data_IF_363651647410
#
_entry.id   IF_363651647410
#
_cell.length_a   1.000
_cell.length_b   1.000
_cell.length_c   1.000
_cell.angle_alpha   90.00
_cell.angle_beta   90.00
_cell.angle_gamma   90.00
#
_symmetry.space_group_name_H-M   'P 1'
#
loop_
_entity.id
_entity.type
_entity.pdbx_description
1 polymer ?
#
# COMPACT_ATOMS: atom_id res chain seq x y z
N UNK A 1 30.86 -13.77 36.22
CA UNK A 1 29.58 -13.99 35.30
C UNK A 1 28.65 -15.11 35.52
N UNK A 2 27.40 -14.87 35.43
CA UNK A 2 26.37 -16.04 36.05
C UNK A 2 26.61 -17.15 35.65
N UNK A 3 26.48 -17.98 36.37
CA UNK A 3 26.69 -19.30 36.04
C UNK A 3 25.55 -19.82 35.15
N UNK A 4 26.33 -20.37 33.86
CA UNK A 4 25.27 -21.23 32.79
C UNK A 4 25.40 -22.80 32.94
N UNK A 5 24.25 -23.67 33.10
CA UNK A 5 23.81 -25.05 33.19
C UNK A 5 22.99 -25.64 32.47
N UNK A 6 23.69 -26.62 31.19
CA UNK A 6 22.76 -26.85 30.47
C UNK A 6 22.35 -28.86 30.70
N UNK A 7 20.80 -28.89 31.09
CA UNK A 7 20.65 -30.63 31.61
C UNK A 7 19.99 -31.01 30.16
N UNK A 8 20.45 -31.73 29.88
CA UNK A 8 20.56 -32.58 28.29
C UNK A 8 20.93 -33.85 28.43
N UNK A 9 20.56 -34.81 27.44
CA UNK A 9 20.29 -35.93 27.16
C UNK A 9 21.76 -36.42 25.89
N UNK A 10 22.51 -37.07 25.95
CA UNK A 10 23.00 -37.57 24.32
C UNK A 10 22.67 -39.34 24.53
N UNK A 11 22.19 -39.43 23.00
CA UNK A 11 22.57 -38.67 22.10
C UNK A 11 20.52 -38.21 21.81
N UNK A 12 20.93 -36.36 21.58
CA UNK A 12 19.70 -35.96 21.45
C UNK A 12 19.96 -34.71 20.64
N UNK A 13 19.04 -34.82 19.49
CA UNK A 13 19.35 -33.78 18.32
C UNK A 13 18.76 -32.48 18.88
N UNK A 14 17.98 -32.14 20.02
CA UNK A 14 17.42 -31.08 20.64
C UNK A 14 18.70 -30.38 21.62
N UNK A 15 19.22 -31.31 22.19
CA UNK A 15 20.34 -31.64 23.15
C UNK A 15 21.74 -30.72 22.73
N UNK A 16 21.90 -31.38 21.48
CA UNK A 16 22.88 -30.85 20.85
C UNK A 16 22.87 -29.34 19.98
N UNK A 17 21.90 -28.93 19.69
CA UNK A 17 21.32 -27.82 19.04
C UNK A 17 22.07 -26.67 20.44
N UNK A 18 21.60 -26.79 21.73
CA UNK A 18 22.24 -25.63 22.60
C UNK A 18 23.53 -26.30 22.97
N UNK A 19 23.97 -26.61 23.01
CA UNK A 19 25.51 -27.54 22.90
C UNK A 19 26.54 -26.79 21.78
N UNK A 20 25.66 -26.84 20.60
CA UNK A 20 26.63 -25.59 19.35
C UNK A 20 26.44 -24.25 19.71
N UNK A 21 24.91 -23.75 20.10
CA UNK A 21 24.92 -22.84 20.14
C UNK A 21 25.60 -21.78 21.46
N UNK A 22 25.63 -22.86 22.14
CA UNK A 22 26.97 -21.67 23.67
C UNK A 22 28.34 -21.79 23.11
N UNK A 23 28.64 -23.07 22.39
CA UNK A 23 30.41 -23.17 21.86
C UNK A 23 30.70 -22.32 20.86
N UNK A 24 29.21 -21.50 20.39
CA UNK A 24 29.73 -20.56 18.77
C UNK A 24 29.66 -19.43 19.23
N UNK A 25 28.96 -18.90 20.66
CA UNK A 25 29.01 -17.98 21.07
C UNK A 25 30.13 -17.55 22.22
N UNK A 26 31.04 -18.79 22.33
CA UNK A 26 32.14 -18.83 23.36
C UNK A 26 31.67 -18.57 24.57
N UNK A 27 30.17 -18.99 25.53
CA UNK A 27 29.79 -18.76 26.59
C UNK A 27 30.51 -20.18 27.10
N UNK A 28 30.51 -20.08 28.24
CA UNK A 28 31.20 -21.55 29.11
C UNK A 28 29.61 -21.57 29.45
N UNK A 29 29.56 -23.22 29.77
CA UNK A 29 28.57 -23.82 30.62
C UNK A 29 28.58 -25.25 31.25
N UNK A 30 28.40 -25.39 32.13
CA UNK A 30 28.23 -27.05 32.88
C UNK A 30 27.06 -27.75 32.65
N UNK A 31 27.84 -29.12 31.61
CA UNK A 31 26.44 -29.70 31.52
C UNK A 31 26.10 -31.25 32.33
N UNK A 32 25.10 -30.95 32.54
CA UNK A 32 24.49 -31.99 33.18
C UNK A 32 23.72 -33.18 32.45
N UNK A 33 24.10 -34.11 32.58
CA UNK A 33 23.66 -35.72 31.54
C UNK A 33 21.89 -36.35 32.49
N UNK A 34 21.01 -36.02 31.86
CA UNK A 34 19.44 -36.49 32.43
C UNK A 34 19.06 -37.33 32.10
N UNK A 35 18.57 -38.56 32.65
CA UNK A 35 17.78 -39.70 32.80
C UNK A 35 16.48 -39.42 32.73
N UNK A 36 15.74 -40.11 31.64
CA UNK A 36 14.55 -40.32 31.43
C UNK A 36 13.81 -41.18 32.49
N UNK A 37 14.39 -42.03 33.12
CA UNK A 37 13.99 -43.21 33.97
C UNK A 37 13.91 -42.74 35.29
N UNK A 38 15.26 -42.58 35.70
CA UNK A 38 15.48 -41.48 36.61
C UNK A 38 15.82 -40.11 36.66
N UNK A 39 14.53 -39.36 36.70
CA UNK A 39 14.63 -37.27 36.38
C UNK A 39 15.59 -37.11 37.75
N UNK A 40 16.51 -35.86 37.96
CA UNK A 40 17.23 -35.36 38.55
C UNK A 40 16.05 -34.33 39.17
N UNK A 41 16.15 -34.14 40.78
CA UNK A 41 15.22 -32.89 41.04
C UNK A 41 15.86 -31.78 40.64
N UNK A 42 16.33 -31.26 39.83
CA UNK A 42 16.74 -30.12 39.17
C UNK A 42 16.44 -30.05 38.21
N UNK A 43 16.55 -31.13 37.45
CA UNK A 43 15.26 -30.77 36.12
C UNK A 43 13.42 -30.75 36.72
N UNK A 44 13.17 -31.74 37.42
CA UNK A 44 11.60 -31.01 38.00
C UNK A 44 11.60 -29.66 38.79
N UNK A 45 12.42 -29.17 38.77
CA UNK A 45 12.37 -27.67 39.71
C UNK A 45 12.14 -26.77 38.51
N UNK A 46 13.43 -27.18 37.31
CA UNK A 46 13.42 -25.56 36.07
C UNK A 46 12.39 -26.07 35.26
N UNK A 47 11.61 -27.49 34.75
CA UNK A 47 11.04 -27.83 34.34
C UNK A 47 9.74 -28.31 34.78
N UNK A 48 8.40 -27.93 35.61
CA UNK A 48 7.96 -29.36 35.97
C UNK A 48 6.77 -29.37 35.47
N UNK A 49 6.20 -28.36 34.64
CA UNK A 49 5.51 -28.34 33.22
C UNK A 49 6.08 -29.62 32.44
N UNK A 50 6.24 -30.02 31.84
CA UNK A 50 6.88 -30.79 30.68
C UNK A 50 7.53 -31.82 31.47
N UNK A 51 8.80 -31.47 31.97
CA UNK A 51 10.05 -32.60 32.52
C UNK A 51 10.70 -33.38 31.47
N UNK A 52 11.09 -32.53 30.29
CA UNK A 52 11.95 -32.70 28.80
C UNK A 52 13.22 -31.86 29.63
N UNK A 53 14.24 -32.41 28.72
CA UNK A 53 15.55 -31.71 28.31
C UNK A 53 15.37 -31.83 26.92
N UNK A 54 16.70 -30.52 26.14
CA UNK A 54 17.45 -29.79 26.61
C UNK A 54 16.81 -28.38 27.32
N UNK A 55 17.12 -28.34 28.88
CA UNK A 55 16.48 -26.85 29.46
C UNK A 55 18.15 -26.25 30.12
N UNK A 56 18.27 -24.84 29.78
CA UNK A 56 19.22 -24.47 29.98
C UNK A 56 19.04 -23.28 30.93
N UNK A 57 19.75 -22.78 32.24
CA UNK A 57 19.75 -22.58 33.35
C UNK A 57 20.87 -21.33 33.56
N UNK A 58 20.84 -19.89 33.71
CA UNK A 58 21.42 -19.31 34.13
C UNK A 58 21.10 -18.01 35.01
N UNK A 59 22.26 -17.98 35.65
CA UNK A 59 21.56 -17.34 37.36
C UNK A 59 20.73 -18.43 37.82
N UNK A 60 20.74 -19.56 37.94
CA UNK A 60 19.27 -20.31 38.89
C UNK A 60 17.70 -20.30 38.60
N UNK A 61 18.14 -19.60 37.04
CA UNK A 61 16.53 -19.09 36.45
C UNK A 61 16.42 -20.49 35.25
N UNK A 62 15.69 -21.17 34.84
CA UNK A 62 15.18 -22.06 33.58
C UNK A 62 14.80 -20.88 32.30
N UNK A 63 15.55 -20.95 31.55
CA UNK A 63 15.47 -19.99 29.93
C UNK A 63 14.70 -21.25 29.13
N UNK A 64 13.25 -20.26 29.06
CA UNK A 64 11.84 -20.71 28.30
C UNK A 64 12.49 -21.00 26.62
N UNK A 65 11.67 -22.05 26.72
CA UNK A 65 11.79 -23.36 25.61
C UNK A 65 11.93 -22.64 24.33
N UNK A 66 10.96 -21.43 23.88
CA UNK A 66 10.59 -20.48 23.05
C UNK A 66 11.77 -19.85 22.60
N UNK A 67 12.65 -19.88 23.97
CA UNK A 67 14.40 -18.81 23.50
C UNK A 67 15.27 -20.41 22.68
N UNK A 68 15.33 -21.21 22.99
CA UNK A 68 15.63 -22.76 22.44
C UNK A 68 15.06 -22.54 21.02
N UNK A 69 14.12 -22.52 20.55
CA UNK A 69 13.27 -22.57 19.78
C UNK A 69 13.96 -21.33 18.72
N UNK A 70 14.16 -19.99 19.15
CA UNK A 70 14.86 -18.78 18.81
C UNK A 70 16.36 -19.06 18.29
N UNK A 71 16.79 -19.52 19.06
CA UNK A 71 18.40 -20.37 18.58
C UNK A 71 18.37 -21.19 17.50
N UNK A 72 17.17 -21.98 17.20
CA UNK A 72 17.17 -23.03 16.57
C UNK A 72 16.96 -22.21 15.05
N UNK A 73 16.16 -21.37 14.79
CA UNK A 73 15.82 -20.19 13.69
C UNK A 73 17.42 -19.78 13.36
N UNK A 74 18.23 -19.38 14.45
CA UNK A 74 19.54 -18.77 14.16
C UNK A 74 20.22 -19.87 13.49
N UNK A 75 20.94 -20.79 13.89
CA UNK A 75 21.36 -21.93 13.25
C UNK A 75 21.07 -22.19 12.17
N UNK A 76 19.44 -22.49 11.36
CA UNK A 76 19.33 -22.17 9.73
C UNK A 76 20.04 -21.89 9.07
N UNK A 77 20.59 -20.23 9.21
CA UNK A 77 21.17 -19.66 8.76
C UNK A 77 22.78 -19.60 8.55
N UNK A 78 23.47 -20.06 7.96
CA UNK A 78 24.87 -20.45 8.07
C UNK A 78 25.51 -19.09 7.28
N UNK A 79 25.37 -17.79 7.73
CA UNK A 79 26.51 -16.48 7.88
C UNK A 79 26.57 -15.78 9.06
N UNK A 80 27.97 -15.63 8.46
CA UNK A 80 28.69 -14.70 9.67
C UNK A 80 27.77 -13.27 9.85
N UNK A 81 27.68 -13.63 11.61
CA UNK A 81 26.55 -12.60 11.83
C UNK A 81 27.57 -11.26 11.72
N UNK A 82 27.18 -10.20 11.02
CA UNK A 82 27.30 -9.22 11.30
C UNK A 82 26.32 -8.55 11.69
N UNK A 83 26.41 -7.59 12.90
CA UNK A 83 25.11 -7.50 13.63
C UNK A 83 23.68 -7.32 13.05
N UNK A 84 23.17 -8.44 13.14
CA UNK A 84 21.33 -8.55 12.93
C UNK A 84 20.68 -7.64 13.55
N UNK A 85 20.13 -6.07 12.98
CA UNK A 85 19.59 -4.90 13.77
C UNK A 85 18.44 -5.63 14.27
N UNK A 86 17.96 -5.63 15.70
CA UNK A 86 17.15 -5.50 16.66
C UNK A 86 15.47 -5.31 16.11
N UNK A 87 15.22 -4.35 15.05
CA UNK A 87 13.63 -3.63 14.84
C UNK A 87 13.93 -3.98 12.91
N UNK A 88 12.80 -3.98 12.63
CA UNK A 88 12.45 -4.05 11.16
C UNK A 88 12.72 -2.42 10.74
N UNK A 89 12.56 -1.85 11.40
CA UNK A 89 13.23 -0.03 11.32
C UNK A 89 14.79 -0.37 10.92
N UNK A 90 15.63 -0.76 11.32
CA UNK A 90 16.94 -1.11 11.22
C UNK A 90 17.31 -2.22 10.26
N UNK A 91 16.54 -3.33 9.98
CA UNK A 91 16.42 -4.48 8.54
C UNK A 91 16.45 -3.76 7.05
N UNK A 92 15.86 -2.34 6.94
CA UNK A 92 15.41 -1.28 5.83
C UNK A 92 16.43 -0.81 5.55
N UNK A 93 17.64 -0.97 6.64
CA UNK A 93 19.13 -0.18 6.29
C UNK A 93 20.07 -1.20 5.42
N UNK A 94 19.90 -0.60 4.28
CA UNK A 94 21.14 -1.22 2.93
C UNK A 94 20.74 0.17 1.75
N UNK A 95 21.46 0.93 2.10
CA UNK A 95 21.65 2.55 1.15
C UNK A 95 20.45 3.67 1.46
N UNK A 96 19.10 2.97 1.69
CA UNK A 96 18.88 4.82 1.74
C UNK A 96 17.37 5.08 3.27
N UNK A 97 17.97 4.30 3.95
CA UNK A 97 17.89 4.76 5.45
C UNK A 97 16.00 4.53 5.31
N UNK A 98 14.82 4.07 7.04
CA UNK A 98 13.80 3.96 6.79
C UNK A 98 13.34 5.44 7.36
N UNK A 99 14.03 6.54 7.70
CA UNK A 99 13.94 8.00 7.76
C UNK A 99 13.05 8.33 6.34
N UNK A 100 13.91 8.18 5.06
CA UNK A 100 13.23 8.63 3.73
C UNK A 100 11.68 8.25 3.26
N UNK A 101 11.70 6.87 3.06
CA UNK A 101 10.30 6.19 3.14
C UNK A 101 9.29 6.87 4.05
N UNK A 102 9.68 7.28 5.87
CA UNK A 102 8.36 7.23 6.26
C UNK A 102 8.41 8.83 6.13
N UNK A 103 9.79 9.28 6.00
CA UNK A 103 9.00 11.20 5.90
C UNK A 103 8.44 11.18 4.56
N UNK A 104 8.85 11.00 2.93
CA UNK A 104 8.09 10.61 2.25
C UNK A 104 6.45 10.40 1.91
N UNK A 105 6.10 9.02 2.89
CA UNK A 105 5.04 9.02 2.98
C UNK A 105 4.05 9.76 3.91
N UNK A 106 4.37 10.33 4.97
CA UNK A 106 4.41 11.04 5.70
C UNK A 106 3.57 12.31 4.72
N UNK A 107 4.67 12.82 4.04
CA UNK A 107 4.42 13.85 3.28
C UNK A 107 3.36 13.87 2.45
N UNK A 108 3.03 12.73 1.61
CA UNK A 108 2.00 12.41 1.07
C UNK A 108 0.59 12.77 2.20
N UNK A 109 0.90 11.98 3.03
CA UNK A 109 -0.50 12.32 3.92
C UNK A 109 -0.69 13.61 3.71
N UNK A 110 0.42 14.91 3.89
CA UNK A 110 0.02 16.32 4.34
C UNK A 110 -1.39 16.68 4.14
N UNK A 111 -1.70 17.38 5.37
CA UNK A 111 -3.25 18.00 5.16
C UNK A 111 -3.27 18.64 4.33
N UNK A 112 -4.68 19.06 3.71
CA UNK A 112 -4.80 20.11 2.54
C UNK A 112 -4.18 19.15 1.03
N UNK A 113 -3.88 18.25 0.59
CA UNK A 113 -2.91 17.62 -0.22
C UNK A 113 -3.15 16.37 -0.41
N UNK A 114 -3.31 15.92 -1.66
CA UNK A 114 -3.17 14.51 -2.32
C UNK A 114 -2.49 13.71 -3.46
N UNK A 115 -3.08 13.01 -4.11
CA UNK A 115 -2.44 12.43 -5.28
C UNK A 115 -3.12 12.59 -6.44
N UNK A 116 -2.58 13.19 -7.70
CA UNK A 116 -3.03 12.65 -8.89
C UNK A 116 -2.45 11.78 -9.75
N UNK A 117 -3.39 10.40 -9.91
CA UNK A 117 -3.59 9.24 -10.46
C UNK A 117 -3.29 10.05 -11.98
N UNK A 118 -2.26 10.07 -12.94
CA UNK A 118 -1.75 10.38 -14.01
C UNK A 118 -1.36 8.92 -14.33
N UNK A 119 -1.63 7.69 -14.09
CA UNK A 119 -0.83 6.51 -14.37
C UNK A 119 -1.55 5.79 -15.49
N UNK A 120 -2.41 5.83 -16.44
CA UNK A 120 -3.53 5.30 -17.34
C UNK A 120 -2.06 4.86 -18.15
N UNK A 121 -2.25 3.51 -18.54
CA UNK A 121 -1.60 2.79 -19.46
C UNK A 121 -1.81 3.71 -21.15
N UNK A 122 -0.66 3.20 -21.61
CA UNK A 122 -1.36 3.60 -23.66
C UNK A 122 -2.65 3.44 -24.17
N UNK A 123 -3.17 2.04 -23.65
CA UNK A 123 -4.37 1.24 -23.69
C UNK A 123 -5.68 2.36 -22.82
N UNK A 124 -5.47 2.43 -21.69
CA UNK A 124 -6.15 3.08 -20.97
C UNK A 124 -6.60 4.67 -21.48
N UNK A 125 -5.36 5.46 -21.53
CA UNK A 125 -5.89 6.73 -22.15
C UNK A 125 -5.73 6.74 -23.07
N UNK A 126 -5.82 5.95 -24.41
CA UNK A 126 -6.61 5.67 -25.53
C UNK A 126 -7.99 5.90 -25.37
N UNK A 127 -8.29 5.13 -24.76
CA UNK A 127 -9.85 4.91 -24.61
C UNK A 127 -10.33 6.53 -23.62
N UNK A 128 -9.48 7.39 -22.97
CA UNK A 128 -10.19 8.57 -22.39
C UNK A 128 -9.69 9.62 -23.58
N UNK A 129 -8.76 9.30 -24.20
CA UNK A 129 -8.95 10.49 -25.70
C UNK A 129 -10.03 10.04 -26.86
N UNK A 130 -9.99 9.34 -27.07
CA UNK A 130 -11.57 8.52 -27.74
C UNK A 130 -12.52 9.03 -27.32
N UNK A 131 -12.86 8.81 -26.67
CA UNK A 131 -14.28 9.75 -25.72
C UNK A 131 -14.27 11.14 -25.78
N UNK A 132 -13.35 12.01 -26.34
CA UNK A 132 -13.50 13.69 -26.11
C UNK A 132 -13.02 13.20 -27.71
N UNK A 133 -13.02 12.52 -28.64
CA UNK A 133 -12.44 12.79 -30.72
C UNK A 133 -10.99 12.74 -30.45
N UNK A 134 -10.29 12.64 -29.57
CA UNK A 134 -8.73 12.98 -29.77
C UNK A 134 -7.75 11.52 -30.36
N UNK A 135 -7.08 11.79 -30.99
CA UNK A 135 -6.22 10.73 -31.75
C UNK A 135 -5.60 10.00 -30.58
N UNK A 136 -4.77 8.85 -29.95
CA UNK A 136 -4.27 8.12 -28.92
C UNK A 136 -3.03 7.76 -29.98
N UNK A 137 -2.03 9.41 -29.99
CA UNK A 137 -0.68 9.71 -30.48
C UNK A 137 -0.05 9.89 -28.99
N UNK A 138 1.53 9.63 -29.17
CA UNK A 138 2.26 10.03 -28.18
C UNK A 138 2.20 11.70 -27.43
N UNK A 139 2.06 12.58 -28.92
CA UNK A 139 2.30 14.02 -28.84
C UNK A 139 1.19 14.41 -27.82
N UNK A 140 -0.36 13.74 -28.18
CA UNK A 140 -1.48 14.28 -27.29
C UNK A 140 -1.56 13.30 -25.87
N UNK A 141 -0.71 12.38 -25.85
CA UNK A 141 -0.70 11.81 -24.14
C UNK A 141 0.34 13.15 -23.37
N UNK A 142 1.30 13.46 -23.99
CA UNK A 142 2.27 14.37 -23.35
C UNK A 142 1.20 15.68 -23.47
N UNK A 143 0.93 16.05 -24.39
CA UNK A 143 0.01 17.71 -24.33
C UNK A 143 -0.63 17.25 -22.81
N UNK A 144 -1.47 16.16 -22.95
CA UNK A 144 -2.63 16.37 -21.74
C UNK A 144 -1.85 16.20 -20.33
N UNK A 145 -0.54 15.51 -20.20
CA UNK A 145 0.30 15.64 -18.79
C UNK A 145 0.19 16.69 -18.84
N UNK A 146 1.45 17.46 -19.55
CA UNK A 146 1.89 19.07 -19.73
C UNK A 146 0.88 20.09 -19.41
N UNK A 147 -0.47 19.67 -19.62
CA UNK A 147 -1.73 20.62 -19.13
C UNK A 147 -1.85 20.74 -17.84
N UNK A 148 -1.83 19.52 -17.47
CA UNK A 148 -1.95 18.90 -15.67
C UNK A 148 -1.45 19.29 -14.96
N UNK A 149 0.06 19.20 -15.50
CA UNK A 149 1.31 19.22 -14.45
C UNK A 149 1.87 20.93 -14.48
N UNK A 150 1.58 21.64 -15.78
CA UNK A 150 1.95 22.82 -15.69
C UNK A 150 0.96 23.90 -15.46
N UNK A 151 -0.12 23.02 -14.78
CA UNK A 151 -1.52 23.96 -14.58
C UNK A 151 -0.92 24.80 -13.17
N UNK A 152 -1.10 26.39 -13.27
CA UNK A 152 -0.97 27.18 -12.35
C UNK A 152 -1.45 27.47 -11.39
N UNK A 153 -1.00 27.22 -10.11
CA UNK A 153 -1.42 26.73 -8.68
C UNK A 153 -1.90 25.54 -8.77
N UNK A 154 -2.14 24.43 -8.88
CA UNK A 154 -2.70 23.52 -8.98
C UNK A 154 -1.78 22.78 -8.48
N UNK A 155 -0.01 22.35 -8.51
CA UNK A 155 0.76 21.72 -7.64
C UNK A 155 0.67 21.60 -6.46
N UNK A 156 0.40 22.85 -5.60
CA UNK A 156 0.17 23.34 -4.17
C UNK A 156 -1.02 22.37 -3.56
N UNK A 157 -2.01 21.71 -3.94
CA UNK A 157 -3.02 21.00 -3.74
C UNK A 157 -2.72 19.26 -3.55
N UNK A 158 -1.17 19.04 -4.48
CA UNK A 158 -1.20 17.56 -4.83
C UNK A 158 0.38 17.48 -3.62
N UNK A 159 0.44 16.27 -2.81
CA UNK A 159 1.91 15.84 -2.86
C UNK A 159 2.34 15.13 -3.37
N UNK A 160 1.63 14.32 -4.06
CA UNK A 160 2.00 13.52 -5.47
C UNK A 160 1.43 13.11 -6.94
N UNK A 161 2.22 12.83 -7.80
CA UNK A 161 1.66 12.38 -9.35
C UNK A 161 1.88 11.10 -9.03
N UNK A 162 1.23 10.29 -9.58
CA UNK A 162 1.65 8.61 -10.35
C UNK A 162 1.73 8.72 -11.84
N UNK A 163 3.12 7.90 -12.38
CA UNK A 163 2.82 8.50 -13.84
C UNK A 163 2.67 7.05 -14.21
N UNK A 164 2.88 7.20 -15.23
CA UNK A 164 3.10 5.42 -16.18
C UNK A 164 4.59 5.92 -16.69
N UNK A 165 4.81 4.86 -17.09
CA UNK A 165 6.60 4.44 -17.43
C UNK A 165 6.93 5.57 -19.04
N UNK A 166 5.85 5.59 -19.55
CA UNK A 166 5.92 6.46 -20.92
C UNK A 166 5.93 8.01 -20.32
N UNK A 167 5.51 8.65 -19.65
CA UNK A 167 5.24 10.07 -19.13
C UNK A 167 6.40 9.76 -18.31
N UNK A 168 6.85 9.00 -17.13
CA UNK A 168 8.25 9.47 -16.75
C UNK A 168 9.12 10.08 -17.33
N UNK A 169 9.52 9.62 -18.31
CA UNK A 169 10.86 9.99 -19.02
C UNK A 169 10.78 11.20 -20.54
N UNK A 170 8.93 11.65 -20.24
CA UNK A 170 8.80 12.73 -21.13
C UNK A 170 9.28 14.09 -20.67
N UNK A 171 8.85 14.84 -21.43
CA UNK A 171 9.59 16.57 -21.38
C UNK A 171 8.47 17.57 -21.89
N UNK A 172 8.31 18.50 -21.66
CA UNK A 172 7.39 19.34 -21.78
C UNK A 172 7.67 20.08 -22.86
N UNK A 173 6.88 20.47 -23.94
CA UNK A 173 7.15 21.50 -25.37
C UNK A 173 8.40 21.74 -25.13
N UNK A 174 8.81 22.37 -23.89
CA UNK A 174 10.13 23.22 -23.27
C UNK A 174 11.31 22.54 -23.24
N UNK A 175 11.26 21.52 -23.25
CA UNK A 175 11.77 20.33 -23.34
C UNK A 175 12.20 20.18 -21.59
N UNK A 176 11.83 20.55 -20.59
CA UNK A 176 11.54 20.14 -19.39
C UNK A 176 11.31 18.53 -19.06
N UNK A 177 12.16 17.89 -18.22
CA UNK A 177 11.30 16.83 -17.78
C UNK A 177 10.41 17.05 -16.95
N UNK A 178 9.25 16.16 -16.81
CA UNK A 178 8.29 16.20 -16.21
C UNK A 178 7.91 16.16 -14.57
N UNK A 179 9.43 15.01 -14.57
CA UNK A 179 10.27 15.07 -13.13
C UNK A 179 10.59 16.13 -12.16
N UNK A 180 10.84 17.62 -13.13
CA UNK A 180 11.48 18.48 -12.84
C UNK A 180 10.22 19.11 -12.46
N UNK A 181 9.86 19.58 -13.10
CA UNK A 181 8.61 20.39 -12.78
C UNK A 181 7.90 19.98 -11.67
N UNK A 182 7.43 18.83 -11.52
CA UNK A 182 7.07 18.08 -10.06
C UNK A 182 7.96 18.74 -8.78
N UNK A 183 9.31 18.49 -9.37
CA UNK A 183 10.01 18.67 -7.77
C UNK A 183 10.14 20.09 -7.86
N UNK A 184 9.75 21.10 -8.30
CA UNK A 184 10.31 22.55 -8.73
C UNK A 184 8.72 23.24 -7.88
N UNK A 185 7.47 22.16 -8.06
CA UNK A 185 6.30 22.42 -7.74
C UNK A 185 5.87 21.55 -6.43
N UNK A 186 7.23 21.05 -5.63
CA UNK A 186 7.09 20.30 -4.37
C UNK A 186 6.21 19.37 -4.09
N UNK A 187 5.88 18.51 -5.61
CA UNK A 187 5.18 17.31 -5.46
C UNK A 187 6.26 16.00 -6.13
N UNK A 188 5.87 14.93 -5.03
CA UNK A 188 7.03 13.88 -5.16
C UNK A 188 6.47 12.97 -6.75
N UNK A 189 7.37 12.85 -7.53
CA UNK A 189 6.69 11.61 -8.41
C UNK A 189 6.70 9.81 -8.27
N UNK A 190 5.55 9.93 -8.43
CA UNK A 190 5.11 8.56 -8.49
C UNK A 190 5.97 7.59 -9.83
N UNK A 191 5.62 5.85 -9.49
CA UNK A 191 5.32 5.09 -10.76
C UNK A 191 4.06 4.05 -10.54
N UNK A 192 3.58 3.60 -11.29
CA UNK A 192 2.91 2.49 -11.70
C UNK A 192 3.82 1.20 -11.77
N UNK A 193 3.31 0.35 -11.32
CA UNK A 193 4.81 -0.50 -11.44
C UNK A 193 4.28 -1.98 -11.81
N UNK A 194 2.68 -2.51 -11.54
CA UNK A 194 2.55 -3.77 -11.70
C UNK A 194 2.44 -3.73 -13.63
N UNK A 195 2.19 -4.98 -14.04
CA UNK A 195 2.23 -5.20 -15.26
C UNK A 195 0.83 -5.73 -15.70
N UNK A 196 -0.22 -5.05 -14.70
CA UNK A 196 -1.92 -5.26 -14.98
C UNK A 196 -2.36 -7.06 -14.31
N UNK A 197 -3.51 -7.23 -14.60
CA UNK A 197 -4.11 -8.41 -14.14
C UNK A 197 -4.35 -9.54 -15.01
N UNK A 198 -4.03 -10.78 -14.23
CA UNK A 198 -4.47 -11.83 -15.13
C UNK A 198 -5.65 -12.93 -14.05
N UNK A 199 -6.20 -14.01 -14.89
CA UNK A 199 -7.59 -14.32 -14.50
C UNK A 199 -6.83 -15.45 -13.63
N UNK A 200 -7.27 -16.09 -12.42
CA UNK A 200 -6.80 -16.72 -11.38
C UNK A 200 -7.91 -18.35 -12.11
N UNK A 201 -6.88 -19.36 -12.89
CA UNK A 201 -7.70 -20.47 -13.06
C UNK A 201 -8.15 -21.39 -12.56
N UNK A 202 -9.75 -21.84 -12.33
CA UNK A 202 -10.46 -22.30 -11.17
C UNK A 202 -11.11 -21.41 -10.70
N UNK A 203 -10.97 -19.91 -10.79
CA UNK A 203 -12.21 -19.24 -10.01
C UNK A 203 -13.09 -18.61 -11.34
N UNK A 204 -13.95 -17.84 -10.84
CA UNK A 204 -15.16 -17.13 -11.44
C UNK A 204 -14.90 -16.06 -12.47
N UNK A 205 -13.74 -15.67 -13.14
CA UNK A 205 -13.46 -14.86 -13.43
C UNK A 205 -12.28 -13.98 -12.67
N UNK A 206 -12.30 -14.21 -11.28
CA UNK A 206 -11.31 -13.40 -10.15
C UNK A 206 -9.71 -13.33 -10.98
N UNK A 207 -8.92 -12.09 -10.50
CA UNK A 207 -7.71 -11.81 -10.86
C UNK A 207 -6.56 -12.09 -9.92
N UNK A 208 -5.41 -12.22 -9.84
CA UNK A 208 -4.10 -11.69 -9.47
C UNK A 208 -3.51 -10.82 -10.18
N UNK A 209 -2.35 -10.23 -9.92
CA UNK A 209 -1.85 -8.95 -10.99
C UNK A 209 -0.16 -9.26 -10.47
N UNK A 210 0.23 -9.25 -11.84
CA UNK A 210 1.58 -8.96 -12.45
C UNK A 210 2.41 -8.28 -12.29
N UNK A 211 4.12 -8.14 -11.93
CA UNK A 211 4.79 -7.64 -12.33
C UNK A 211 6.26 -7.37 -11.58
N UNK A 212 6.29 -8.64 -10.39
CA UNK A 212 7.34 -9.12 -9.73
C UNK A 212 8.83 -9.00 -9.88
N UNK A 213 8.42 -9.63 -11.18
CA UNK A 213 9.68 -10.49 -12.16
C UNK A 213 10.30 -9.21 -12.67
N UNK A 214 11.61 -9.12 -12.31
CA UNK A 214 12.83 -7.80 -12.28
C UNK A 214 12.29 -6.49 -11.45
N UNK A 215 11.06 -6.19 -11.01
CA UNK A 215 10.74 -5.30 -10.12
C UNK A 215 11.79 -4.82 -9.28
N UNK A 216 12.90 -5.42 -8.42
CA UNK A 216 13.80 -4.64 -8.31
C UNK A 216 14.71 -3.56 -8.71
N UNK A 217 15.38 -4.08 -9.96
CA UNK A 217 15.62 -3.54 -10.87
C UNK A 217 14.95 -2.32 -11.74
N UNK A 218 13.78 -1.92 -11.86
CA UNK A 218 12.85 -1.17 -12.40
C UNK A 218 12.66 -0.42 -10.74
N UNK A 219 12.17 -0.70 -9.91
CA UNK A 219 12.42 0.27 -8.76
C UNK A 219 13.79 1.04 -8.54
N UNK A 220 14.91 0.72 -8.14
CA UNK A 220 16.13 1.17 -8.80
C UNK A 220 16.36 2.31 -9.69
N UNK A 221 15.64 1.65 -10.98
CA UNK A 221 15.95 2.79 -12.19
C UNK A 221 15.13 3.80 -11.93
N UNK A 222 13.69 3.60 -11.20
CA UNK A 222 12.63 4.87 -11.46
C UNK A 222 13.24 5.53 -10.07
N UNK A 223 14.03 5.14 -8.80
CA UNK A 223 14.58 5.94 -7.73
C UNK A 223 15.54 7.21 -8.65
N UNK A 224 16.73 6.57 -9.30
CA UNK A 224 17.51 7.30 -10.02
C UNK A 224 16.89 7.94 -10.78
N UNK A 225 15.89 8.10 -11.32
CA UNK A 225 14.86 9.07 -12.29
C UNK A 225 13.79 9.76 -11.52
N UNK A 226 14.11 9.86 -10.44
CA UNK A 226 13.71 11.46 -8.90
C UNK A 226 12.42 10.43 -8.51
N UNK A 227 11.91 9.33 -8.89
CA UNK A 227 10.20 8.53 -8.19
C UNK A 227 10.84 8.00 -6.99
N UNK A 228 9.75 8.93 -6.08
CA UNK A 228 9.85 8.20 -4.52
C UNK A 228 9.11 7.81 -3.84
N UNK A 229 7.57 7.32 -4.90
CA UNK A 229 6.91 6.13 -4.57
C UNK A 229 6.30 5.03 -5.68
N UNK A 230 5.71 4.43 -5.29
CA UNK A 230 5.03 3.19 -6.43
C UNK A 230 3.91 3.17 -6.32
N UNK A 231 3.10 2.53 -7.21
CA UNK A 231 1.88 1.88 -7.18
C UNK A 231 1.43 0.66 -7.14
N UNK A 232 0.68 -0.18 -7.05
CA UNK A 232 0.57 -1.66 -7.71
C UNK A 232 -1.19 -1.75 -7.33
N UNK A 233 -2.09 -1.76 -8.40
CA UNK A 233 -3.09 -2.44 -8.40
C UNK A 233 -3.13 -3.80 -8.46
N UNK A 234 -4.18 -4.36 -7.33
CA UNK A 234 -5.20 -5.22 -7.42
C UNK A 234 -6.56 -5.55 -7.17
N UNK A 235 -6.77 -6.14 -8.03
CA UNK A 235 -8.25 -6.03 -7.93
C UNK A 235 -9.03 -7.39 -7.57
N UNK A 236 -10.28 -6.92 -7.07
CA UNK A 236 -11.00 -7.83 -6.06
C UNK A 236 -12.64 -7.69 -6.79
N UNK A 237 -13.89 -8.54 -6.62
CA UNK A 237 -14.78 -8.14 -7.12
C UNK A 237 -15.94 -8.67 -5.90
N UNK A 238 -17.29 -8.29 -6.21
CA UNK A 238 -18.25 -8.79 -5.16
C UNK A 238 -18.98 -9.52 -5.55
N UNK A 239 -19.72 -10.53 -5.66
CA UNK A 239 -20.27 -11.37 -6.43
C UNK A 239 -20.83 -12.82 -5.47
N UNK A 240 -21.70 -13.23 -6.14
CA UNK A 240 -22.30 -14.78 -5.26
C UNK A 240 -21.53 -15.29 -4.24
N UNK A 241 -20.03 -15.54 -5.27
CA UNK A 241 -19.35 -16.62 -4.23
C UNK A 241 -17.76 -15.71 -3.86
N UNK A 242 -17.90 -14.68 -4.54
CA UNK A 242 -16.80 -13.70 -5.02
C UNK A 242 -16.37 -12.64 -3.63
N UNK A 243 -15.30 -12.16 -3.63
CA UNK A 243 -14.22 -12.82 -3.73
C UNK A 243 -13.98 -13.99 -3.03
N UNK A 244 -13.16 -15.16 -3.87
CA UNK A 244 -13.01 -16.33 -3.27
C UNK A 244 -11.70 -16.31 -1.86
N UNK A 245 -11.51 -17.30 -1.32
CA UNK A 245 -10.65 -17.20 -0.48
C UNK A 245 -9.06 -17.01 -1.15
N UNK A 246 -8.84 -17.76 -2.45
CA UNK A 246 -8.27 -17.81 -3.11
C UNK A 246 -7.48 -16.77 -3.46
N UNK A 247 -8.96 -15.86 -4.17
CA UNK A 247 -8.31 -14.17 -4.69
C UNK A 247 -7.84 -13.41 -3.79
N UNK A 248 -8.29 -13.43 -2.16
CA UNK A 248 -7.84 -12.55 -1.46
C UNK A 248 -6.44 -12.81 -1.24
N UNK A 249 -6.27 -14.26 -0.90
CA UNK A 249 -4.81 -14.66 -0.71
C UNK A 249 -4.08 -13.68 -1.64
N UNK A 250 -4.20 -14.50 -2.55
CA UNK A 250 -3.40 -14.09 -4.15
C UNK A 250 -2.67 -12.84 -3.96
N UNK A 251 -3.68 -11.83 -3.83
CA UNK A 251 -3.97 -10.55 -4.24
C UNK A 251 -2.59 -10.07 -3.06
N UNK A 252 -3.22 -10.50 -1.83
CA UNK A 252 -2.38 -9.58 -0.72
C UNK A 252 -1.20 -9.83 -0.55
N UNK A 253 -0.42 -11.69 -1.09
CA UNK A 253 0.51 -11.77 -0.96
C UNK A 253 1.26 -11.47 -2.15
N UNK A 254 0.98 -11.03 -2.99
CA UNK A 254 1.32 -10.19 -4.76
C UNK A 254 1.77 -8.63 -3.74
N UNK A 255 0.56 -7.95 -3.42
CA UNK A 255 0.76 -6.66 -3.12
C UNK A 255 1.65 -6.45 -1.78
N UNK A 256 2.11 -7.54 -0.89
CA UNK A 256 2.70 -7.78 -0.04
C UNK A 256 4.38 -7.95 -0.21
N UNK A 257 4.60 -8.61 -0.82
CA UNK A 257 6.20 -8.69 -1.80
C UNK A 257 6.25 -7.45 -3.25
N UNK A 258 5.40 -6.74 -3.49
CA UNK A 258 5.07 -5.92 -4.05
C UNK A 258 6.17 -4.86 -3.17
N UNK A 259 5.79 -4.62 -2.05
CA UNK A 259 5.37 -3.25 -0.93
C UNK A 259 7.04 -3.54 -0.15
N UNK A 260 7.89 -4.94 0.07
CA UNK A 260 8.76 -5.31 0.62
C UNK A 260 9.94 -4.84 -0.80
N UNK A 261 10.04 -5.09 -1.83
CA UNK A 261 10.95 -4.69 -2.99
C UNK A 261 10.76 -3.28 -3.05
N UNK A 262 9.50 -2.82 -2.94
CA UNK A 262 10.35 -0.78 -2.96
C UNK A 262 10.40 -0.38 -2.16
N UNK A 263 10.41 -0.84 -0.96
CA UNK A 263 10.97 -0.49 0.65
C UNK A 263 12.61 -0.69 0.00
N UNK A 264 12.89 -1.92 -0.21
CA UNK A 264 14.07 -2.42 -0.26
C UNK A 264 15.03 -1.45 -1.22
N UNK A 265 14.52 -0.37 -2.24
CA UNK A 265 14.56 0.10 -3.23
C UNK A 265 14.60 1.48 -2.93
N UNK A 266 14.14 1.71 -2.12
CA UNK A 266 14.00 3.20 -1.47
C UNK A 266 12.32 4.32 -1.93
N UNK A 267 11.32 3.24 -2.31
CA UNK A 267 10.50 3.93 -2.92
C UNK A 267 8.94 3.44 -1.45
N UNK A 268 8.43 4.26 -1.23
CA UNK A 268 7.03 4.33 -0.67
C UNK A 268 5.96 3.75 -1.54
N UNK A 269 5.62 2.55 -1.11
CA UNK A 269 4.51 1.46 -1.78
C UNK A 269 2.88 1.92 -1.99
N UNK A 270 2.57 2.20 -2.55
CA UNK A 270 0.75 2.68 -2.27
C UNK A 270 0.41 1.03 -2.58
N UNK A 271 -0.32 0.40 -1.78
CA UNK A 271 -0.79 -0.90 -1.70
C UNK A 271 -2.40 -0.18 -1.88
N UNK A 272 -2.93 -1.18 -2.93
CA UNK A 272 -4.59 -0.76 -3.21
C UNK A 272 -4.92 -2.12 -3.92
N UNK A 273 -5.50 -2.39 -2.65
CA UNK A 273 -6.44 -3.95 -3.29
C UNK A 273 -7.61 -3.20 -3.09
N UNK A 274 -7.80 -3.11 -4.79
CA UNK A 274 -9.21 -2.35 -5.35
C UNK A 274 -10.61 -3.74 -5.06
N UNK A 275 -11.16 -3.12 -4.30
CA UNK A 275 -12.67 -4.13 -4.65
C UNK A 275 -13.71 -3.10 -5.65
N UNK A 276 -14.16 -3.80 -6.55
CA UNK A 276 -14.42 -3.26 -7.85
C UNK A 276 -16.39 -3.26 -7.10
N UNK A 277 -16.83 -1.97 -7.82
CA UNK A 277 -18.39 -1.77 -7.39
C UNK A 277 -19.28 -2.34 -8.57
N UNK A 278 -18.95 -3.29 -8.91
CA UNK A 278 -19.92 -3.57 -10.16
C UNK A 278 -20.78 -5.31 -9.59
N UNK A 279 -22.12 -4.99 -9.32
CA UNK A 279 -23.46 -5.53 -9.47
C UNK A 279 -24.26 -4.77 -8.16
N UNK A 280 -25.18 -5.71 -7.36
CA UNK A 280 -26.41 -4.92 -6.80
C UNK A 280 -26.09 -5.23 -5.78
N UNK A 281 -25.01 -5.47 -5.07
CA UNK A 281 -24.28 -5.56 -3.48
C UNK A 281 -25.09 -4.15 -2.72
N UNK A 282 -25.29 -4.68 -1.55
CA UNK A 282 -25.53 -3.08 -0.67
C UNK A 282 -24.17 -3.28 -0.15
N UNK A 283 -24.23 -1.71 0.68
CA UNK A 283 -23.24 -0.73 1.05
C UNK A 283 -22.50 -2.32 2.54
N UNK A 284 -23.40 -2.64 3.51
CA UNK A 284 -23.24 -3.63 4.50
C UNK A 284 -22.27 -4.64 3.79
N UNK A 285 -22.83 -5.24 2.82
CA UNK A 285 -21.90 -6.46 2.20
C UNK A 285 -20.71 -5.88 1.05
N UNK A 286 -20.80 -4.72 0.41
CA UNK A 286 -19.37 -4.02 0.48
C UNK A 286 -18.50 -3.59 1.69
N UNK A 287 -18.62 -3.53 3.09
CA UNK A 287 -17.96 -3.38 3.99
C UNK A 287 -17.25 -4.40 4.33
N UNK A 288 -18.47 -5.92 4.96
CA UNK A 288 -17.32 -6.89 5.20
C UNK A 288 -16.69 -7.54 4.46
N UNK A 289 -17.00 -7.36 2.69
CA UNK A 289 -15.47 -7.70 1.89
C UNK A 289 -14.77 -6.92 2.04
N UNK A 290 -14.86 -5.61 2.11
CA UNK A 290 -13.40 -4.52 2.28
C UNK A 290 -12.84 -4.98 3.68
N UNK A 291 -13.25 -5.16 5.07
CA UNK A 291 -13.03 -5.98 6.22
C UNK A 291 -11.99 -6.88 6.08
N UNK A 292 -12.48 -8.01 5.44
CA UNK A 292 -11.90 -9.26 5.62
C UNK A 292 -10.78 -8.95 4.64
N UNK A 293 -10.60 -8.48 3.35
CA UNK A 293 -9.47 -7.73 1.98
C UNK A 293 -8.72 -7.53 3.01
N UNK A 294 -9.06 -5.90 3.48
CA UNK A 294 -8.01 -5.32 4.18
C UNK A 294 -6.85 -6.14 5.61
N UNK A 295 -7.88 -6.90 6.27
CA UNK A 295 -7.59 -8.08 7.48
C UNK A 295 -6.26 -8.53 6.85
N UNK A 296 -6.84 -9.71 6.00
CA UNK A 296 -5.81 -10.65 5.20
C UNK A 296 -4.31 -9.34 4.62
N UNK A 297 -4.22 -8.08 3.47
CA UNK A 297 -3.51 -7.37 3.46
C UNK A 297 -2.43 -7.29 4.51
N UNK A 298 -2.70 -7.05 5.63
CA UNK A 298 -2.21 -5.99 6.49
C UNK A 298 -1.27 -7.47 7.47
N UNK A 299 -2.01 -8.91 7.23
CA UNK A 299 -1.45 -9.98 7.92
C UNK A 299 -0.48 -10.03 7.11
N UNK A 300 -0.65 -10.13 5.78
CA UNK A 300 0.28 -10.36 4.34
C UNK A 300 1.34 -9.36 4.57
N UNK A 301 1.24 -8.20 4.77
CA UNK A 301 2.36 -7.14 4.86
C UNK A 301 3.64 -7.56 5.94
N UNK A 302 2.18 -7.59 6.97
CA UNK A 302 3.27 -7.86 8.26
C UNK A 302 4.27 -9.52 8.58
N UNK A 303 3.88 -9.85 7.25
CA UNK A 303 4.12 -11.48 7.02
C UNK A 303 5.87 -11.12 6.49
N UNK A 304 5.84 -10.28 5.23
CA UNK A 304 6.47 -10.05 4.79
C UNK A 304 7.39 -9.05 4.83
N UNK A 305 7.40 -8.32 6.71
CA UNK A 305 7.97 -7.46 7.33
C UNK A 305 8.58 -6.26 6.32
N UNK A 306 6.89 -5.67 6.25
CA UNK A 306 6.60 -4.23 5.06
C UNK A 306 6.59 -3.40 6.75
N UNK A 307 7.58 -2.11 6.19
CA UNK A 307 7.36 -1.26 7.61
C UNK A 307 6.32 -0.53 7.16
N UNK A 308 5.12 -0.46 8.08
CA UNK A 308 4.15 0.28 8.10
C UNK A 308 3.88 1.75 7.72
N UNK A 309 4.88 2.12 8.39
CA UNK A 309 4.92 3.76 8.62
C UNK A 309 5.74 4.52 7.37
N UNK A 310 6.20 3.63 6.45
CA UNK A 310 7.03 3.99 4.94
C UNK A 310 5.80 3.24 3.71
N UNK A 311 4.48 3.41 4.51
CA UNK A 311 3.71 2.89 3.12
C UNK A 311 2.11 3.49 3.36
N UNK A 312 1.61 3.51 2.32
CA UNK A 312 0.17 4.14 2.11
C UNK A 312 -0.84 3.34 1.52
N UNK A 313 -1.86 3.29 2.30
CA UNK A 313 -3.35 2.51 1.49
C UNK A 313 -3.85 3.29 0.65
N UNK A 314 -4.24 2.52 -0.54
CA UNK A 314 -5.47 2.79 -1.65
C UNK A 314 -6.29 2.08 -1.60
N UNK A 315 -7.30 2.59 -1.16
CA UNK A 315 -8.60 1.50 -0.91
C UNK A 315 -9.52 2.09 -1.51
N UNK A 316 -10.70 1.26 -2.18
CA UNK A 316 -11.93 1.80 -2.69
C UNK A 316 -12.92 2.35 -1.21
N UNK A 317 -13.55 3.29 -1.56
CA UNK A 317 -14.67 3.86 -0.77
C UNK A 317 -15.27 2.48 -0.15
N UNK A 318 -16.31 2.25 0.70
CA UNK A 318 -17.25 1.39 0.61
C UNK A 318 -18.42 2.13 0.50
N UNK A 319 -18.81 1.46 -0.88
CA UNK A 319 -20.42 2.22 -1.13
C UNK A 319 -20.94 0.74 -1.55
N UNK A 320 -22.51 1.03 -1.89
CA UNK A 320 -23.14 -0.07 -2.68
C UNK A 320 -22.86 -0.38 -3.79
N UNK A 321 -23.05 -1.16 -4.49
CA UNK A 321 -22.30 -1.90 -5.57
C UNK A 321 -23.28 -0.89 -6.57
N UNK A 322 -22.77 -1.05 -8.19
CA UNK A 322 -23.34 0.04 -9.21
C UNK A 322 -24.87 -0.10 -9.92
N UNK A 323 -25.21 -1.10 -9.24
CA UNK A 323 -26.74 -1.41 -9.81
C UNK A 323 -27.44 -1.27 -8.44
N UNK A 324 -26.91 -1.00 -7.31
CA UNK A 324 -27.65 -1.11 -6.04
C UNK A 324 -28.50 0.56 -5.97
N UNK A 325 -29.25 0.53 -5.13
CA UNK A 325 -29.32 2.16 -4.91
C UNK A 325 -28.55 3.45 -4.46
N UNK A 326 -27.60 4.22 -4.71
CA UNK A 326 -26.40 5.25 -4.24
C UNK A 326 -27.51 5.36 -2.52
N UNK A 327 -26.31 5.60 -2.00
CA UNK A 327 -26.59 5.96 -0.30
C UNK A 327 -26.08 7.23 -0.21
N UNK A 328 -26.28 7.96 0.95
CA UNK A 328 -26.02 9.12 1.57
C UNK A 328 -24.12 9.19 1.34
N UNK A 329 -23.81 10.44 1.43
CA UNK A 329 -22.07 10.49 1.72
C UNK A 329 -21.72 10.39 2.93
N UNK A 330 -22.59 10.34 4.35
CA UNK A 330 -22.78 9.84 5.41
C UNK A 330 -22.85 8.85 5.90
N UNK A 331 -23.46 7.56 5.35
CA UNK A 331 -23.46 6.44 5.16
C UNK A 331 -22.29 6.08 4.97
N UNK A 332 -21.81 6.36 3.26
CA UNK A 332 -20.18 6.56 2.81
C UNK A 332 -19.28 6.57 3.88
N UNK A 333 -19.42 7.58 4.42
CA UNK A 333 -18.57 7.71 5.21
C UNK A 333 -18.06 7.35 6.14
N UNK A 334 -19.41 7.01 7.49
CA UNK A 334 -19.40 5.72 8.41
C UNK A 334 -18.86 4.40 8.27
N UNK A 335 -19.51 3.74 7.07
CA UNK A 335 -18.97 2.48 6.89
C UNK A 335 -17.48 2.04 6.00
N UNK A 336 -17.08 3.45 5.58
CA UNK A 336 -15.34 3.67 4.98
C UNK A 336 -15.03 3.54 6.47
N UNK A 337 -14.78 4.60 7.17
CA UNK A 337 -13.93 5.03 8.05
C UNK A 337 -14.23 3.81 9.85
N UNK A 338 -15.41 2.88 9.66
CA UNK A 338 -15.86 1.99 10.56
C UNK A 338 -14.65 0.71 9.48
N UNK A 339 -15.16 0.69 8.45
CA UNK A 339 -13.91 -0.58 8.00
C UNK A 339 -12.29 -0.27 8.19
N UNK A 340 -11.77 0.99 8.12
CA UNK A 340 -10.67 1.26 8.12
C UNK A 340 -10.51 1.02 9.68
N UNK A 341 -10.60 1.80 10.64
CA UNK A 341 -11.06 1.57 12.48
C UNK A 341 -10.69 -0.10 12.56
N UNK A 342 -11.52 -1.01 12.07
CA UNK A 342 -11.44 -2.32 12.49
C UNK A 342 -10.10 -3.27 12.31
N UNK A 343 -9.39 -2.79 10.65
CA UNK A 343 -8.47 -3.25 9.98
C UNK A 343 -6.95 -2.68 9.82
N UNK A 344 -7.03 -1.28 10.08
CA UNK A 344 -5.89 -0.70 9.39
C UNK A 344 -5.15 -0.21 11.27
N UNK A 345 -3.57 -0.50 10.94
CA UNK A 345 -3.06 -0.27 11.72
C UNK A 345 -2.80 1.02 11.80
N UNK A 346 -2.67 1.76 13.20
CA UNK A 346 -2.21 2.77 13.43
C UNK A 346 -0.72 3.90 12.82
N UNK A 347 0.33 2.90 12.58
CA UNK A 347 1.45 2.70 11.76
C UNK A 347 1.32 4.04 10.59
N UNK A 348 0.22 3.41 9.65
CA UNK A 348 0.11 3.53 8.40
C UNK A 348 0.00 4.76 8.50
N UNK A 349 0.62 6.22 7.66
CA UNK A 349 0.46 7.51 7.83
C UNK A 349 -0.70 7.96 7.21
N UNK A 350 -1.39 7.42 5.83
CA UNK A 350 -2.65 7.78 5.16
C UNK A 350 -2.96 7.12 4.37
N UNK A 351 -4.65 7.14 4.34
CA UNK A 351 -5.25 6.65 3.29
C UNK A 351 -5.30 7.39 2.33
N UNK A 352 -5.24 7.03 0.76
CA UNK A 352 -5.11 7.78 -0.23
C UNK A 352 -6.43 7.12 -1.29
N UNK A 353 -7.76 7.56 -0.93
CA UNK A 353 -8.95 6.92 -1.72
C UNK A 353 -8.80 6.89 -3.55
N UNK A 354 -9.00 5.58 -4.07
CA UNK A 354 -9.59 5.59 -5.12
C UNK A 354 -10.86 6.42 -5.22
N UNK A 355 -10.87 6.63 -6.35
CA UNK A 355 -12.51 7.27 -6.81
C UNK A 355 -13.46 6.34 -7.34
N UNK A 356 -12.56 5.08 -8.29
CA UNK A 356 -13.57 4.17 -8.55
C UNK A 356 -14.54 4.73 -9.84
N UNK A 357 -15.50 4.53 -9.78
CA UNK A 357 -17.02 4.81 -10.50
C UNK A 357 -17.33 6.17 -10.10
N UNK A 358 -16.99 6.61 -8.95
CA UNK A 358 -17.68 8.08 -9.35
C UNK A 358 -17.49 9.37 -9.86
N UNK A 359 -18.88 9.84 -9.78
CA UNK A 359 -18.16 11.12 -10.60
C UNK A 359 -17.44 12.45 -9.22
N UNK A 360 -17.08 13.09 -9.62
CA UNK A 360 -15.61 14.18 -9.64
C UNK A 360 -16.52 14.60 -8.27
N UNK A 361 -17.64 15.33 -8.15
CA UNK A 361 -18.40 15.99 -7.27
C UNK A 361 -18.95 14.71 -6.07
N UNK A 362 -19.26 13.44 -6.33
CA UNK A 362 -19.40 12.35 -5.53
C UNK A 362 -18.32 11.81 -4.95
N UNK A 363 -17.28 11.78 -5.50
CA UNK A 363 -15.71 11.54 -4.61
C UNK A 363 -15.54 12.35 -3.65
N UNK A 364 -15.24 13.77 -4.13
CA UNK A 364 -15.04 15.18 -3.20
C UNK A 364 -16.08 15.12 -1.96
N UNK A 365 -17.70 15.05 -2.32
CA UNK A 365 -18.35 14.64 -1.01
C UNK A 365 -18.17 14.17 -0.07
N UNK A 366 -17.70 12.35 -0.77
CA UNK A 366 -17.65 11.55 0.09
C UNK A 366 -16.16 11.55 0.72
N UNK A 367 -15.27 12.18 0.60
CA UNK A 367 -13.78 12.36 0.95
C UNK A 367 -14.12 13.41 2.13
N UNK A 368 -15.41 14.37 1.81
CA UNK A 368 -15.40 15.49 2.61
C UNK A 368 -15.92 15.19 3.94
N UNK A 369 -17.19 14.20 3.54
CA UNK A 369 -17.93 13.83 4.71
C UNK A 369 -17.05 13.13 5.80
N UNK A 370 -16.17 12.02 5.51
CA UNK A 370 -15.07 10.85 6.25
C UNK A 370 -14.60 12.23 6.79
N UNK A 371 -14.15 13.31 6.24
CA UNK A 371 -12.98 13.92 6.98
C UNK A 371 -14.15 14.86 8.27
N UNK A 372 -15.17 14.92 7.65
CA UNK A 372 -16.13 15.97 8.94
C UNK A 372 -16.35 14.97 10.14
N UNK A 373 -16.65 13.68 9.56
CA UNK A 373 -17.07 12.70 10.67
C UNK A 373 -16.18 13.01 12.02
N UNK A 374 -16.91 12.72 13.07
CA UNK A 374 -16.65 12.70 14.80
C UNK A 374 -15.98 11.42 14.86
N UNK A 375 -14.79 10.81 14.59
CA UNK A 375 -14.48 9.47 15.02
C UNK A 375 -13.22 9.26 15.12
N UNK A 376 -12.55 8.18 15.79
CA UNK A 376 -10.83 8.47 15.63
C UNK A 376 -10.44 7.97 14.31
N UNK A 377 -9.86 8.52 14.27
CA UNK A 377 -8.61 8.52 12.87
C UNK A 377 -7.35 8.81 12.95
N UNK A 378 -6.82 7.80 13.22
CA UNK A 378 -5.21 8.16 13.76
C UNK A 378 -4.45 8.34 11.87
N UNK A 379 -4.81 8.14 11.10
CA UNK A 379 -4.27 8.45 9.93
C UNK A 379 -4.91 9.46 9.45
N UNK A 380 -4.12 10.69 8.05
CA UNK A 380 -4.38 11.29 6.80
C UNK A 380 -5.53 10.51 6.20
N UNK A 381 -6.55 10.94 5.60
CA UNK A 381 -7.63 10.49 4.66
C UNK A 381 -7.37 11.59 3.45
N UNK A 382 -7.16 11.30 2.39
CA UNK A 382 -6.93 12.18 1.78
C UNK A 382 -7.25 11.17 0.06
N UNK A 383 -6.90 11.92 -1.10
CA UNK A 383 -7.42 11.08 -2.04
C UNK A 383 -6.08 10.66 -2.97
N UNK A 384 -5.96 9.51 -3.71
CA UNK A 384 -5.60 9.38 -5.18
C UNK A 384 -6.28 9.38 -6.36
N UNK A 385 -6.65 10.56 -6.72
CA UNK A 385 -7.85 10.61 -7.86
C UNK A 385 -7.14 10.33 -9.23
N UNK A 386 -7.76 9.76 -10.54
CA UNK A 386 -7.55 9.65 -11.65
C UNK A 386 -8.65 10.28 -12.32
N UNK A 387 -9.82 9.42 -12.70
CA UNK A 387 -11.12 10.08 -13.57
C UNK A 387 -11.81 11.12 -12.45
N UNK A 388 -11.73 11.23 -11.45
CA UNK A 388 -12.21 12.21 -10.33
C UNK A 388 -11.66 13.63 -10.53
N UNK A 389 -10.42 13.92 -11.00
CA UNK A 389 -9.54 14.68 -11.29
C UNK A 389 -9.46 15.51 -12.47
N UNK A 390 -9.62 14.68 -13.47
CA UNK A 390 -9.21 14.73 -14.84
C UNK A 390 -10.55 14.48 -15.75
N UNK A 391 -12.07 14.34 -15.43
CA UNK A 391 -12.95 14.33 -16.34
C UNK A 391 -13.21 15.53 -16.80
N UNK A 392 -13.68 16.30 -16.33
CA UNK A 392 -14.00 18.07 -16.40
C UNK A 392 -13.04 18.58 -17.13
N UNK A 393 -11.71 18.37 -16.99
CA UNK A 393 -10.42 18.70 -17.67
C UNK A 393 -10.35 18.50 -19.00
N UNK A 394 -10.37 17.20 -19.07
CA UNK A 394 -10.60 16.51 -20.62
C UNK A 394 -11.52 16.71 -21.62
N UNK A 395 -13.13 16.84 -21.03
CA UNK A 395 -13.86 17.55 -21.63
C UNK A 395 -13.46 18.91 -21.81
N UNK A 396 -13.31 19.89 -21.45
CA UNK A 396 -12.66 21.26 -21.56
C UNK A 396 -11.94 21.23 -23.03
N UNK A 397 -10.60 20.81 -22.59
CA UNK A 397 -9.32 20.61 -23.59
C UNK A 397 -9.99 20.06 -24.56
N UNK A 398 -10.63 19.02 -25.00
CA UNK A 398 -11.29 18.42 -25.89
C UNK A 398 -10.05 17.96 -27.33
N UNK A 399 -8.43 18.24 -27.01
CA UNK A 399 -7.31 18.03 -27.47
C UNK A 399 -6.90 19.28 -28.04
N UNK A 400 -7.65 20.43 -27.71
CA UNK A 400 -7.21 21.67 -28.50
C UNK A 400 -6.47 22.99 -27.84
N UNK A 401 -5.56 23.20 -28.45
CA UNK A 401 -4.71 24.34 -27.58
C UNK A 401 -5.68 25.85 -27.53
N UNK A 402 -6.54 25.97 -28.03
CA UNK A 402 -7.25 27.32 -27.69
C UNK A 402 -7.70 27.24 -26.49
N UNK A 403 -8.11 25.72 -26.13
CA UNK A 403 -9.04 25.53 -24.70
C UNK A 403 -8.14 25.17 -23.65
N UNK A 404 -6.76 24.98 -23.67
CA UNK A 404 -5.75 24.90 -22.29
C UNK A 404 -6.16 25.75 -21.39
N UNK A 405 -6.41 26.54 -20.89
CA UNK A 405 -6.56 27.59 -20.14
C UNK A 405 -8.10 27.56 -19.75
N UNK A 406 -9.15 27.24 -20.71
CA UNK A 406 -10.29 26.68 -19.76
C UNK A 406 -10.08 25.00 -19.28
N UNK A 407 -9.04 23.88 -19.81
CA UNK A 407 -8.81 23.20 -19.28
C UNK A 407 -8.09 23.10 -17.36
N UNK A 408 -7.05 23.75 -17.43
CA UNK A 408 -6.36 24.34 -16.29
C UNK A 408 -7.05 24.82 -15.40
N UNK A 409 -8.06 25.73 -15.48
CA UNK A 409 -9.38 26.23 -14.36
C UNK A 409 -9.83 24.88 -14.15
N UNK A 410 -10.52 24.25 -15.17
CA UNK A 410 -11.58 23.24 -14.55
C UNK A 410 -10.35 22.23 -13.48
N UNK A 411 -9.37 21.98 -13.80
CA UNK A 411 -8.33 21.15 -13.36
C UNK A 411 -8.12 21.54 -11.94
N UNK A 412 -7.91 22.75 -11.73
CA UNK A 412 -7.61 23.74 -10.19
C UNK A 412 -8.63 23.72 -9.49
N UNK A 413 -9.86 24.08 -10.55
CA UNK A 413 -11.19 23.72 -9.12
C UNK A 413 -11.33 22.31 -8.48
N UNK A 414 -11.14 21.53 -9.20
CA UNK A 414 -10.82 19.76 -9.18
C UNK A 414 -9.86 19.69 -7.66
N UNK A 415 -8.86 20.42 -8.04
CA UNK A 415 -7.70 20.18 -7.00
C UNK A 415 -7.38 20.93 -5.87
N UNK A 416 -8.30 22.00 -5.75
CA UNK A 416 -9.09 22.86 -4.41
C UNK A 416 -10.32 22.14 -4.31
N UNK A 417 -10.92 21.65 -4.58
CA UNK A 417 -12.39 21.20 -3.95
C UNK A 417 -11.75 19.72 -3.35
N UNK A 418 -10.70 19.09 -4.00
CA UNK A 418 -10.31 17.66 -3.20
C UNK A 418 -9.98 18.37 -1.72
N UNK A 419 -8.56 19.34 -2.40
CA UNK A 419 -8.14 19.95 -0.68
C UNK A 419 -8.74 20.05 0.22
N UNK A 420 -9.33 21.06 -0.07
CA UNK A 420 -10.98 21.26 1.18
C UNK A 420 -11.40 20.31 1.78
N UNK A 421 -11.65 19.00 0.16
CA UNK A 421 -12.63 17.76 1.14
C UNK A 421 -11.67 17.14 2.13
N UNK A 422 -10.06 17.68 2.10
CA UNK A 422 -9.17 16.62 3.21
C UNK A 422 -9.81 17.52 4.09
N UNK A 423 -9.37 18.37 4.63
CA UNK A 423 -9.76 19.50 5.60
C UNK A 423 -11.09 19.49 6.07
N UNK A 424 -12.15 18.34 5.73
CA UNK A 424 -13.45 18.44 6.10
C UNK A 424 -14.35 19.73 5.67
N UNK A 425 -13.81 20.90 4.95
CA UNK A 425 -14.12 22.13 4.83
C UNK A 425 -15.09 22.22 3.40
N UNK A 426 -15.04 21.44 2.43
CA UNK A 426 -15.45 21.71 1.12
C UNK A 426 -17.11 21.73 1.34
N UNK A 427 -17.59 23.01 0.41
CA UNK A 427 -18.95 23.54 0.92
C UNK A 427 -19.93 22.66 -0.55
N UNK A 428 -19.45 22.20 -1.46
CA UNK A 428 -20.19 21.50 -2.74
C UNK A 428 -20.22 23.04 -3.89
N UNK A 429 -19.55 23.71 -3.44
CA UNK A 429 -19.36 24.89 -4.74
C UNK A 429 -18.63 24.73 -5.76
N UNK A 430 -17.72 23.82 -6.08
CA UNK A 430 -16.46 23.94 -6.91
C UNK A 430 -17.15 23.88 -8.11
N UNK A 431 -16.77 24.58 -9.22
CA UNK A 431 -17.45 25.16 -10.41
C UNK A 431 -17.95 23.77 -11.16
N UNK A 432 -19.60 23.21 -11.39
CA UNK A 432 -19.78 21.86 -12.24
C UNK A 432 -19.37 22.65 -13.78
N UNK A 433 -18.39 22.16 -14.24
CA UNK A 433 -17.98 22.36 -15.33
C UNK A 433 -18.71 20.98 -15.84
N UNK A 434 -18.79 21.05 -17.29
CA UNK A 434 -19.07 19.72 -18.09
C UNK A 434 -18.83 18.58 -17.32
N UNK A 435 -19.30 17.31 -16.65
CA UNK A 435 -19.44 16.23 -16.55
C UNK A 435 -19.28 15.77 -15.29
N UNK A 436 -19.10 16.58 -14.27
CA UNK A 436 -18.46 16.80 -13.40
C UNK A 436 -19.33 15.74 -11.98
N UNK A 437 -20.67 16.21 -12.65
CA UNK A 437 -21.55 15.13 -11.88
C UNK A 437 -21.68 13.85 -12.45
N UNK A 438 -21.28 13.32 -13.67
CA UNK A 438 -21.40 12.34 -14.10
C UNK A 438 -20.64 10.84 -13.38
N UNK A 439 -21.26 9.85 -13.55
CA UNK A 439 -21.14 8.92 -13.23
C UNK A 439 -19.58 8.33 -14.07
N UNK A 440 -18.20 8.24 -13.61
CA UNK A 440 -17.41 7.62 -13.98
C UNK A 440 -17.55 5.70 -14.61
N UNK A 441 -18.12 5.38 -14.11
CA UNK A 441 -18.30 3.71 -13.68
C UNK A 441 -18.06 3.21 -15.25
N UNK A 442 -17.16 2.41 -14.96
CA UNK A 442 -17.16 1.92 -16.59
C UNK A 442 -17.32 0.13 -16.07
N UNK A 443 -17.84 -0.98 -16.42
CA UNK A 443 -18.31 -2.21 -16.29
C UNK A 443 -17.00 -2.83 -16.39
N UNK A 444 -16.62 -3.73 -15.52
CA UNK A 444 -15.27 -4.22 -15.34
C UNK A 444 -13.96 -3.96 -16.00
N UNK A 445 -13.82 -2.71 -15.30
CA UNK A 445 -12.49 -1.65 -15.83
C UNK A 445 -11.56 -2.58 -15.82
N UNK A 446 -10.61 -2.69 -16.51
CA UNK A 446 -9.31 -2.90 -16.47
C UNK A 446 -8.25 -1.92 -17.05
N UNK A 447 -6.99 -1.80 -16.47
CA UNK A 447 -6.36 -0.72 -17.13
C UNK A 447 -5.32 -1.22 -17.96
#
# INVERSE_FOLDING_TARGET
>A
MEEVTLFGREPSPFTYRVIWALKLKGIDYTYTNEDFTNKSALLLKYNPVYQKVPVLVHGGKAIAESLLLYLNTLMRHGRKIHHLPKDSYERSVADFGPNELIANAAYIGTPGKGILAADESTGTIGKRLSSINVENVESNRRALRELLFCTPGALQYLSGVILYEETLYQKTAAGKPFVDVMKEGGVLPGIKVDKGTVELAGTNGETTTQGLDGLAQRCQQYYAAGVRFAKWRAVLKIGPTEPSQLAINENANGLARYAIICQENGLVPIVEPEILVDGSHDIECCADVTERVLATCYKALNDHHVLLEGTLLKPNMVTPGSDAKKVTPAMVAEYTVRALQRTMPAAVPAVVFLSGGQSEEEATLNLNTMNKLKAKKPWSLSFSFGRALQQSTLKAWAGKEENVEKAQAAFLSRCKANSEATLGIYKGDAAQGDGASESLHVKDYKY
#
